data_IF_512831233171
#
_entry.id   IF_512831233171
#
_cell.length_a   1.000
_cell.length_b   1.000
_cell.length_c   1.000
_cell.angle_alpha   90.00
_cell.angle_beta   90.00
_cell.angle_gamma   90.00
#
_symmetry.space_group_name_H-M   'P 1'
#
loop_
_entity.id
_entity.type
_entity.pdbx_description
1 polymer ?
#
# COMPACT_ATOMS: atom_id res chain seq x y z
N UNK A 1 -3.63 20.41 -24.80
CA UNK A 1 -2.88 21.25 -23.61
C UNK A 1 -1.38 19.77 -23.23
N UNK A 2 -0.52 20.84 -23.14
CA UNK A 2 0.80 19.75 -22.98
C UNK A 2 0.70 19.86 -21.39
N UNK A 3 1.33 18.73 -20.87
CA UNK A 3 1.71 18.08 -19.44
C UNK A 3 2.90 18.87 -19.32
N UNK A 4 3.52 19.34 -17.96
CA UNK A 4 5.05 19.99 -17.71
C UNK A 4 5.21 19.33 -16.79
N UNK A 5 6.80 18.18 -17.45
CA UNK A 5 7.32 17.78 -16.27
C UNK A 5 7.87 18.35 -15.40
N UNK A 6 8.39 18.36 -14.19
CA UNK A 6 8.97 19.42 -12.78
C UNK A 6 9.71 18.39 -12.28
N UNK A 7 9.50 17.47 -12.23
CA UNK A 7 10.76 16.02 -11.46
C UNK A 7 9.84 16.07 -9.81
N UNK A 8 10.51 14.50 -9.67
CA UNK A 8 10.13 14.18 -8.39
C UNK A 8 10.42 15.36 -7.11
N UNK A 9 9.82 15.74 -6.63
CA UNK A 9 10.21 16.73 -5.24
C UNK A 9 10.82 16.20 -3.87
N UNK A 10 11.43 16.78 -2.85
CA UNK A 10 11.70 16.43 -1.51
C UNK A 10 10.81 15.81 -0.84
N UNK A 11 11.11 14.19 -0.44
CA UNK A 11 10.39 13.63 0.53
C UNK A 11 9.37 13.15 -0.30
N UNK A 12 9.31 12.89 -1.68
CA UNK A 12 8.26 12.07 -2.27
C UNK A 12 8.60 10.85 -2.56
N UNK A 13 7.29 9.51 -2.36
CA UNK A 13 8.25 8.25 -2.98
C UNK A 13 7.55 8.33 -4.55
N UNK A 14 8.35 7.00 -4.50
CA UNK A 14 7.42 6.62 -6.37
C UNK A 14 6.28 5.55 -6.05
N UNK A 15 6.30 4.95 -5.36
CA UNK A 15 4.94 3.82 -4.61
C UNK A 15 5.31 4.19 -3.26
N UNK A 16 3.56 4.60 -2.60
CA UNK A 16 3.28 4.47 -1.28
C UNK A 16 3.20 2.72 -0.77
N UNK A 17 3.59 2.44 0.45
CA UNK A 17 3.59 1.27 1.12
C UNK A 17 2.33 1.09 2.12
N UNK A 18 1.84 0.20 1.79
CA UNK A 18 0.68 0.47 2.88
C UNK A 18 1.15 -0.63 4.06
N UNK A 19 1.60 -1.83 3.57
CA UNK A 19 1.83 -3.04 4.47
C UNK A 19 3.60 -3.42 3.84
N UNK A 20 4.18 -3.73 5.37
CA UNK A 20 5.55 -4.22 4.46
C UNK A 20 5.86 -5.38 4.78
N UNK A 21 6.65 -6.26 4.13
CA UNK A 21 7.03 -7.75 3.59
C UNK A 21 6.83 -8.85 4.85
N UNK A 22 7.51 -7.75 6.49
CA UNK A 22 7.26 -8.08 7.44
C UNK A 22 5.84 -8.15 8.38
N UNK A 23 5.40 -7.49 7.83
CA UNK A 23 3.81 -7.43 8.07
C UNK A 23 2.59 -8.37 7.08
N UNK A 24 3.10 -8.36 6.08
CA UNK A 24 2.48 -9.19 4.94
C UNK A 24 2.96 -10.90 5.47
N UNK A 25 3.80 -11.30 5.50
CA UNK A 25 4.20 -12.58 6.36
C UNK A 25 3.30 -13.08 7.56
N UNK A 26 2.59 -12.19 8.10
CA UNK A 26 2.17 -12.32 9.97
C UNK A 26 0.11 -11.79 9.17
N UNK A 27 0.14 -11.51 8.30
CA UNK A 27 -1.57 -10.92 8.03
C UNK A 27 -2.14 -11.89 7.59
N UNK A 28 -3.87 -11.53 8.10
CA UNK A 28 -4.52 -11.77 8.38
C UNK A 28 -5.38 -10.95 7.18
N UNK A 29 -5.99 -12.29 6.20
CA UNK A 29 -6.79 -11.43 4.99
C UNK A 29 -8.19 -11.55 5.44
N UNK A 30 -9.13 -10.44 5.83
CA UNK A 30 -10.02 -10.15 5.93
C UNK A 30 -10.96 -9.81 4.94
N UNK A 31 -10.71 -9.77 3.53
CA UNK A 31 -11.31 -9.82 2.36
C UNK A 31 -11.15 -7.73 2.30
N UNK A 32 -11.73 -7.28 2.68
CA UNK A 32 -11.17 -5.57 2.60
C UNK A 32 -10.84 -5.09 3.44
N UNK A 33 -9.94 -5.53 3.96
CA UNK A 33 -8.50 -5.33 5.44
C UNK A 33 -7.62 -6.85 5.41
N UNK A 34 -6.77 -5.94 6.24
CA UNK A 34 -5.74 -7.15 6.32
C UNK A 34 -6.15 -6.41 8.02
N UNK A 35 -5.79 -7.65 8.91
CA UNK A 35 -5.44 -7.46 10.13
C UNK A 35 -3.87 -7.68 10.43
N UNK A 36 -3.23 -6.89 10.87
CA UNK A 36 -1.60 -7.33 11.32
C UNK A 36 -1.43 -7.80 12.98
N UNK A 37 -1.37 -8.82 13.65
CA UNK A 37 -1.52 -8.93 14.94
C UNK A 37 -0.50 -8.44 15.12
N UNK A 38 -0.39 -8.02 17.14
CA UNK A 38 0.62 -7.43 17.35
C UNK A 38 1.61 -8.66 17.70
N UNK A 39 2.70 -8.07 17.61
CA UNK A 39 4.09 -8.66 17.95
C UNK A 39 4.15 -9.57 19.11
N UNK A 40 3.23 -10.87 19.36
CA UNK A 40 3.70 -11.30 21.01
C UNK A 40 5.07 -12.13 21.55
N UNK A 41 6.36 -11.99 20.42
CA UNK A 41 7.37 -12.33 21.01
C UNK A 41 7.97 -11.54 22.23
N UNK A 42 7.37 -12.39 23.02
CA UNK A 42 7.57 -12.16 24.45
C UNK A 42 9.20 -12.15 25.49
N UNK A 43 9.61 -11.09 24.66
CA UNK A 43 11.33 -10.38 25.05
C UNK A 43 12.31 -11.18 25.17
N UNK A 44 11.93 -12.09 23.76
CA UNK A 44 12.53 -14.07 23.45
C UNK A 44 13.75 -13.31 22.35
N UNK A 45 14.99 -12.48 22.45
CA UNK A 45 15.83 -12.25 21.41
C UNK A 45 16.54 -13.28 20.36
N UNK A 46 15.85 -14.39 20.89
CA UNK A 46 16.10 -15.79 20.66
C UNK A 46 15.49 -16.30 18.84
N UNK A 47 14.77 -15.05 18.79
CA UNK A 47 14.25 -15.21 17.19
C UNK A 47 15.08 -14.90 16.09
N UNK A 48 16.16 -14.25 16.73
CA UNK A 48 17.06 -13.38 15.71
C UNK A 48 18.25 -13.96 15.41
N UNK A 49 18.16 -15.51 16.17
CA UNK A 49 19.31 -16.03 16.17
C UNK A 49 19.32 -17.13 15.68
N UNK A 50 19.56 -18.00 14.47
CA UNK A 50 19.75 -19.30 14.34
C UNK A 50 18.41 -19.54 13.39
N UNK A 51 18.29 -19.80 12.08
CA UNK A 51 17.36 -19.95 10.97
C UNK A 51 16.69 -18.99 10.88
N UNK A 52 16.44 -17.99 9.86
CA UNK A 52 15.70 -16.72 9.77
C UNK A 52 14.68 -17.71 8.73
N UNK A 53 13.21 -17.07 9.23
CA UNK A 53 11.95 -18.08 8.64
C UNK A 53 12.34 -17.61 6.82
N UNK A 54 12.57 -18.62 6.24
CA UNK A 54 12.81 -18.15 4.80
C UNK A 54 11.25 -18.21 3.78
N UNK A 55 10.26 -18.04 4.48
CA UNK A 55 9.02 -17.32 4.34
C UNK A 55 8.78 -15.42 3.75
N UNK A 56 9.78 -15.22 4.62
CA UNK A 56 9.66 -14.01 4.64
C UNK A 56 10.41 -13.32 3.28
N UNK A 57 10.90 -13.85 2.71
CA UNK A 57 11.91 -13.71 2.14
C UNK A 57 10.98 -13.66 0.35
N UNK A 58 9.94 -14.59 0.41
CA UNK A 58 9.42 -14.94 -0.58
C UNK A 58 8.03 -13.75 -0.98
N UNK A 59 7.85 -13.34 0.22
CA UNK A 59 6.76 -12.09 0.58
C UNK A 59 6.86 -10.73 -0.35
N UNK A 60 6.63 -9.68 -0.97
CA UNK A 60 6.76 -8.39 -1.11
C UNK A 60 5.63 -7.48 -0.21
N UNK A 61 6.38 -6.49 -0.21
CA UNK A 61 5.40 -4.99 -0.13
C UNK A 61 4.24 -5.05 -0.51
N UNK A 62 3.43 -4.84 0.34
CA UNK A 62 1.81 -4.32 -0.15
C UNK A 62 2.32 -2.74 -0.50
N UNK A 63 1.81 -2.66 -1.59
CA UNK A 63 2.14 -0.91 -2.31
C UNK A 63 1.38 -0.52 -3.38
N UNK A 64 1.34 0.72 -3.68
CA UNK A 64 0.28 1.02 -4.57
C UNK A 64 0.67 1.06 -6.14
N UNK A 65 1.81 0.28 -6.09
CA UNK A 65 2.20 -0.20 -7.40
C UNK A 65 1.50 -1.64 -8.06
N UNK A 66 1.67 -2.24 -7.20
CA UNK A 66 1.61 -4.19 -6.87
C UNK A 66 -0.23 -3.87 -6.51
N UNK A 67 -1.17 -3.01 -5.76
CA UNK A 67 -2.52 -3.48 -6.10
C UNK A 67 -3.19 -3.30 -7.28
N UNK A 68 -4.76 -3.33 -7.32
CA UNK A 68 -5.33 -3.07 -8.31
C UNK A 68 -5.28 -1.59 -9.07
N UNK A 69 -4.66 -0.83 -10.18
CA UNK A 69 -4.37 0.25 -10.94
C UNK A 69 -5.71 0.48 -11.51
N UNK A 70 -6.68 1.25 -11.07
CA UNK A 70 -7.62 2.00 -11.84
C UNK A 70 -6.85 2.28 -12.76
N UNK A 71 -7.79 1.93 -14.54
CA UNK A 71 -7.36 3.01 -15.54
C UNK A 71 -8.17 4.37 -15.76
N UNK A 72 -8.22 4.67 -17.01
CA UNK A 72 -8.53 6.49 -16.76
C UNK A 72 -10.08 6.34 -16.35
N UNK A 73 -10.94 5.18 -16.94
CA UNK A 73 -12.53 5.14 -16.91
C UNK A 73 -12.77 5.00 -14.92
N UNK A 74 -11.91 4.32 -14.48
CA UNK A 74 -12.29 3.50 -13.18
C UNK A 74 -12.20 4.83 -11.98
N UNK A 75 -11.22 5.79 -12.66
CA UNK A 75 -10.51 7.18 -12.46
C UNK A 75 -11.37 7.78 -12.00
N UNK A 76 -12.45 8.18 -13.31
CA UNK A 76 -13.61 8.75 -13.59
C UNK A 76 -14.69 8.77 -12.94
N UNK A 77 -15.04 7.73 -12.91
CA UNK A 77 -15.87 7.01 -12.13
C UNK A 77 -15.92 7.19 -10.29
N UNK A 78 -14.91 7.06 -10.09
CA UNK A 78 -14.34 7.27 -8.45
C UNK A 78 -14.50 8.71 -8.37
N UNK A 79 -13.66 9.35 -9.02
CA UNK A 79 -13.68 10.85 -8.82
C UNK A 79 -15.13 10.90 -8.69
N UNK A 80 -15.78 10.61 -10.21
CA UNK A 80 -18.14 11.35 -9.51
C UNK A 80 -18.26 10.97 -8.41
N UNK A 81 -17.94 10.09 -7.70
CA UNK A 81 -18.72 9.70 -6.50
C UNK A 81 -18.69 10.62 -5.69
N UNK A 82 -17.50 11.61 -5.27
CA UNK A 82 -17.30 12.78 -4.63
C UNK A 82 -18.20 13.67 -5.01
N UNK A 83 -19.05 14.48 -3.83
CA UNK A 83 -19.64 15.67 -3.73
C UNK A 83 -18.67 16.86 -4.47
N UNK A 84 -17.64 16.90 -3.80
CA UNK A 84 -16.65 18.10 -4.26
C UNK A 84 -16.16 18.00 -5.95
N UNK A 85 -16.20 17.36 -6.54
CA UNK A 85 -16.03 17.06 -7.77
C UNK A 85 -16.87 17.50 -8.81
N UNK A 86 -18.69 16.89 -8.27
CA UNK A 86 -19.51 16.65 -9.41
C UNK A 86 -19.74 18.55 -8.70
N UNK A 87 -20.38 19.23 -7.75
CA UNK A 87 -20.08 21.02 -7.56
C UNK A 87 -18.81 21.45 -7.99
N UNK A 88 -17.50 21.39 -8.39
CA UNK A 88 -16.67 22.24 -9.10
C UNK A 88 -17.05 21.89 -11.03
N UNK A 89 -17.68 20.74 -11.24
CA UNK A 89 -17.82 20.42 -12.74
C UNK A 89 -19.35 21.08 -13.20
N UNK A 90 -19.83 21.77 -12.11
CA UNK A 90 -21.72 22.65 -12.77
C UNK A 90 -21.24 23.91 -11.59
N UNK A 91 -20.32 24.37 -11.67
CA UNK A 91 -20.04 25.79 -11.40
C UNK A 91 -19.45 26.44 -12.36
#
# INVERSE_FOLDING_TARGET
>A
MSTKTIGTRHGEKLYESLISREEMARADDMERYYRIPADDRDLNYKKYFVQGEQHISEVDDYTSHNTERLDIQGIKEMLLKLDYIREELNA
#
